data_IF_444151735923
#
_entry.id   IF_444151735923
#
_cell.length_a   1.000
_cell.length_b   1.000
_cell.length_c   1.000
_cell.angle_alpha   90.00
_cell.angle_beta   90.00
_cell.angle_gamma   90.00
#
_symmetry.space_group_name_H-M   'P 1'
#
loop_
_entity.id
_entity.type
_entity.pdbx_description
1 polymer ?
#
# COMPACT_ATOMS: atom_id res chain seq x y z
N UNK A 1 41.53 56.15 -3.48
CA UNK A 1 41.43 54.26 -3.32
C UNK A 1 39.83 54.36 -2.56
N UNK A 2 38.72 53.93 -3.18
CA UNK A 2 37.60 53.62 -2.80
C UNK A 2 37.55 51.83 -1.83
N UNK A 3 37.45 52.16 -0.86
CA UNK A 3 37.09 50.86 0.11
C UNK A 3 35.75 50.18 -0.78
N UNK A 4 35.61 48.99 -1.16
CA UNK A 4 34.01 48.35 -2.20
C UNK A 4 34.02 47.56 -0.29
N UNK A 5 32.49 47.49 0.22
CA UNK A 5 32.46 46.20 1.28
C UNK A 5 31.32 45.25 0.53
N UNK A 6 32.12 44.40 0.54
CA UNK A 6 31.24 43.15 -0.33
C UNK A 6 30.43 42.40 0.89
N UNK A 7 29.31 42.46 0.99
CA UNK A 7 28.09 42.54 1.68
C UNK A 7 28.19 40.86 1.34
N UNK A 8 28.35 39.76 2.11
CA UNK A 8 27.71 37.95 1.76
C UNK A 8 26.37 38.04 2.44
N UNK A 9 25.40 38.27 0.65
CA UNK A 9 23.98 37.54 1.10
C UNK A 9 24.23 36.28 1.76
N UNK A 10 23.78 35.71 3.19
CA UNK A 10 23.67 34.33 3.39
C UNK A 10 22.08 33.93 2.94
N UNK A 11 22.49 33.18 1.82
CA UNK A 11 21.12 32.59 1.50
C UNK A 11 21.05 31.29 2.63
N UNK A 12 19.82 30.98 3.57
CA UNK A 12 19.03 30.12 4.53
C UNK A 12 18.21 29.48 3.55
N UNK A 13 19.10 28.11 3.26
CA UNK A 13 18.47 27.02 2.13
C UNK A 13 17.38 26.31 3.64
N UNK A 14 15.96 26.61 3.44
CA UNK A 14 15.23 25.96 4.14
C UNK A 14 15.06 24.49 3.69
N UNK A 15 15.91 24.23 4.23
CA UNK A 15 15.68 22.40 4.20
C UNK A 15 14.41 21.42 5.10
N UNK A 16 13.75 21.30 4.51
CA UNK A 16 12.07 20.83 4.96
C UNK A 16 12.61 19.20 5.61
N UNK A 17 13.06 19.38 6.41
CA UNK A 17 13.40 18.21 6.97
C UNK A 17 11.65 17.54 7.57
N UNK A 18 11.38 16.75 6.46
CA UNK A 18 10.28 15.92 6.61
C UNK A 18 10.93 15.19 8.38
N UNK A 19 9.99 15.52 9.17
CA UNK A 19 9.54 14.36 10.48
C UNK A 19 8.86 13.24 9.68
N UNK A 20 9.82 12.51 9.68
CA UNK A 20 9.10 10.76 9.57
C UNK A 20 8.96 10.71 11.06
N UNK A 21 6.99 10.31 10.79
CA UNK A 21 7.03 10.01 12.14
C UNK A 21 7.17 8.69 12.34
N UNK A 22 7.53 7.67 13.58
CA UNK A 22 7.64 6.55 14.11
C UNK A 22 6.78 5.51 13.49
N UNK A 23 7.29 5.52 12.43
CA UNK A 23 7.30 4.01 11.78
C UNK A 23 6.98 2.91 12.13
N UNK A 24 6.34 1.70 12.60
CA UNK A 24 6.84 0.23 12.34
C UNK A 24 5.78 -0.72 11.68
N UNK A 25 6.54 -1.71 11.16
CA UNK A 25 5.81 -2.70 10.21
C UNK A 25 6.48 -4.15 10.71
N UNK A 26 5.04 -4.85 10.86
CA UNK A 26 5.12 -6.05 11.31
C UNK A 26 4.30 -6.39 9.84
N UNK A 27 5.46 -8.16 9.49
CA UNK A 27 5.21 -8.69 8.36
C UNK A 27 5.21 -10.06 8.42
N UNK A 28 3.46 -10.11 7.93
CA UNK A 28 3.39 -12.22 7.76
C UNK A 28 3.76 -12.61 6.82
N UNK A 29 4.07 -13.79 7.04
CA UNK A 29 4.24 -15.03 5.65
C UNK A 29 3.13 -14.96 4.92
N UNK A 30 2.32 -14.25 5.59
CA UNK A 30 0.65 -15.22 4.38
C UNK A 30 0.34 -13.79 3.53
N UNK A 31 1.18 -13.15 3.00
CA UNK A 31 1.02 -11.62 1.93
C UNK A 31 -0.05 -10.76 2.95
N UNK A 32 0.62 -10.27 4.12
CA UNK A 32 0.08 -8.97 4.67
C UNK A 32 0.47 -8.75 6.03
N UNK A 33 0.98 -7.30 6.19
CA UNK A 33 1.25 -6.48 7.42
C UNK A 33 0.52 -5.97 8.34
N UNK A 34 1.17 -5.70 9.53
CA UNK A 34 0.45 -4.83 10.44
C UNK A 34 1.20 -3.26 10.14
N UNK A 35 1.05 -2.24 9.87
CA UNK A 35 1.71 -0.98 9.91
C UNK A 35 0.62 -0.17 11.12
N UNK A 36 2.07 0.34 11.71
CA UNK A 36 1.65 1.39 12.72
C UNK A 36 2.58 2.77 12.96
N UNK A 37 1.80 4.02 12.71
CA UNK A 37 2.42 5.11 12.17
C UNK A 37 1.80 6.34 13.17
N UNK A 38 2.77 6.63 13.91
CA UNK A 38 2.58 8.31 14.68
C UNK A 38 2.84 9.34 13.50
N UNK A 39 1.77 10.67 13.98
CA UNK A 39 1.82 11.49 13.18
C UNK A 39 0.80 12.89 14.10
N UNK A 40 1.60 13.93 13.82
CA UNK A 40 1.00 15.25 14.34
C UNK A 40 -0.12 15.55 13.42
N UNK A 41 -1.20 15.41 14.03
CA UNK A 41 -2.19 16.08 13.15
C UNK A 41 -3.33 17.31 13.67
N UNK A 42 -3.52 18.32 13.17
CA UNK A 42 -4.27 19.67 13.78
C UNK A 42 -6.07 19.66 13.74
N UNK A 43 -6.15 19.66 14.80
CA UNK A 43 -7.74 19.27 15.02
C UNK A 43 -8.83 21.01 15.63
N UNK A 44 -9.09 21.33 14.55
CA UNK A 44 -10.01 22.50 14.48
C UNK A 44 -11.19 22.50 16.13
N UNK A 45 -11.48 23.76 16.70
CA UNK A 45 -13.08 23.33 17.24
C UNK A 45 -13.82 22.84 16.58
N UNK A 46 -14.67 22.19 17.45
CA UNK A 46 -16.12 21.33 16.74
C UNK A 46 -15.46 20.07 15.92
N UNK A 47 -16.68 20.66 14.81
CA UNK A 47 -16.49 19.24 13.96
C UNK A 47 -15.64 19.49 12.76
N UNK A 48 -14.38 18.76 12.02
CA UNK A 48 -14.10 18.86 11.11
C UNK A 48 -13.29 17.40 10.96
N UNK A 49 -12.92 18.16 9.32
CA UNK A 49 -12.13 17.03 8.71
C UNK A 49 -11.03 17.06 8.74
N UNK A 50 -10.17 15.99 9.15
CA UNK A 50 -8.61 15.39 9.03
C UNK A 50 -8.13 14.59 8.19
N UNK A 51 -7.47 14.84 7.69
CA UNK A 51 -6.17 14.09 6.31
C UNK A 51 -5.43 13.04 7.14
N UNK A 52 -5.20 12.00 6.70
CA UNK A 52 -4.01 11.60 6.95
C UNK A 52 -3.67 10.72 5.37
N UNK A 53 -2.61 10.95 4.91
CA UNK A 53 -1.75 11.05 3.58
C UNK A 53 -0.88 9.75 3.78
N UNK A 54 -0.34 9.27 2.49
CA UNK A 54 0.98 8.12 2.35
C UNK A 54 0.51 6.96 3.39
N UNK A 55 -0.57 6.34 2.89
CA UNK A 55 -1.12 5.26 3.83
C UNK A 55 -0.76 4.00 2.16
N UNK A 56 -0.69 2.41 2.68
CA UNK A 56 -0.82 1.48 1.55
C UNK A 56 -1.76 1.87 0.67
N UNK A 57 -1.70 1.53 -1.04
CA UNK A 57 -2.65 0.86 -1.66
C UNK A 57 -3.27 0.22 -1.24
N UNK A 58 -2.86 -1.05 -0.80
CA UNK A 58 -3.65 -2.08 -0.66
C UNK A 58 -4.23 -2.65 1.10
N UNK A 59 -4.28 -1.47 1.66
CA UNK A 59 -4.50 -1.40 2.93
C UNK A 59 -6.46 -1.76 2.91
N UNK A 60 -6.44 -2.76 4.23
CA UNK A 60 -7.34 -3.09 4.36
C UNK A 60 -8.13 -1.77 5.01
N UNK A 61 -8.85 -1.15 4.58
CA UNK A 61 -10.02 -0.42 5.57
C UNK A 61 -11.05 -0.40 6.39
N UNK A 62 -11.22 -1.83 6.76
CA UNK A 62 -11.90 -1.98 7.50
C UNK A 62 -11.27 -2.56 9.35
N UNK A 63 -9.77 -2.90 8.87
CA UNK A 63 -8.88 -2.40 10.21
C UNK A 63 -7.89 -1.07 10.60
N UNK A 64 -8.66 -0.16 9.85
CA UNK A 64 -7.97 1.18 10.51
C UNK A 64 -8.34 1.59 11.64
N UNK A 65 -7.58 2.04 12.63
CA UNK A 65 -7.64 2.29 13.97
C UNK A 65 -6.47 4.16 13.74
N UNK A 66 -7.43 4.94 15.07
CA UNK A 66 -6.65 6.21 15.07
C UNK A 66 -6.60 6.36 16.32
N UNK A 67 -5.81 6.52 17.40
CA UNK A 67 -5.50 7.42 18.84
C UNK A 67 -5.22 8.40 18.81
N UNK A 68 -5.80 9.90 18.66
CA UNK A 68 -5.20 10.86 19.37
C UNK A 68 -4.08 10.90 21.00
N UNK A 69 -3.06 11.12 21.00
CA UNK A 69 -2.77 11.15 22.50
C UNK A 69 -3.00 12.37 23.01
N UNK A 70 -3.60 12.86 22.40
CA UNK A 70 -4.07 14.84 23.33
C UNK A 70 -5.35 14.31 23.32
N UNK A 71 -6.06 14.66 24.60
CA UNK A 71 -7.69 14.65 25.38
C UNK A 71 -8.49 15.57 24.70
N UNK A 72 -9.65 15.47 24.44
CA UNK A 72 -10.73 16.30 23.76
C UNK A 72 -10.91 16.05 22.48
N UNK A 73 -10.55 15.15 22.08
CA UNK A 73 -10.30 14.95 20.76
C UNK A 73 -11.75 13.61 20.27
N UNK A 74 -12.79 13.65 19.54
CA UNK A 74 -13.35 12.19 19.57
C UNK A 74 -13.90 11.95 18.19
N UNK A 75 -13.73 10.45 17.24
CA UNK A 75 -14.11 10.47 15.99
C UNK A 75 -14.87 10.14 15.92
N UNK A 76 -15.76 10.55 14.84
CA UNK A 76 -17.04 10.76 14.57
C UNK A 76 -17.50 9.98 13.54
N UNK A 77 -16.70 9.63 12.39
CA UNK A 77 -16.40 9.18 10.86
C UNK A 77 -15.17 8.33 10.31
N UNK A 78 -14.94 7.24 9.31
CA UNK A 78 -13.87 7.10 9.40
C UNK A 78 -14.02 6.87 7.66
N UNK A 79 -13.24 7.72 6.89
CA UNK A 79 -13.30 6.87 5.28
C UNK A 79 -12.24 6.82 4.76
N UNK A 80 -12.28 5.96 3.82
CA UNK A 80 -10.92 5.35 2.75
C UNK A 80 -11.37 5.86 1.73
N UNK A 81 -10.50 7.24 1.15
CA UNK A 81 -10.45 7.51 -0.22
C UNK A 81 -9.30 6.70 -1.31
N UNK A 82 -9.65 6.36 -1.90
CA UNK A 82 -9.07 5.01 -2.57
C UNK A 82 -9.06 5.20 -4.39
N UNK A 83 -10.09 6.28 -5.13
CA UNK A 83 -10.09 6.92 -5.87
C UNK A 83 -8.72 7.25 -6.66
N UNK A 84 -7.73 6.96 -6.61
CA UNK A 84 -6.79 7.38 -7.29
C UNK A 84 -7.36 7.31 -8.68
N UNK A 85 -6.23 8.96 -8.62
CA UNK A 85 -6.26 9.78 -9.93
C UNK A 85 -5.63 8.94 -11.27
N UNK A 86 -6.31 8.76 -12.56
CA UNK A 86 -5.69 8.44 -13.84
C UNK A 86 -6.21 8.90 -14.91
N UNK A 87 -5.56 8.69 -16.04
CA UNK A 87 -6.04 9.40 -17.09
C UNK A 87 -8.04 8.12 -17.51
N UNK A 88 -7.82 7.20 -17.18
CA UNK A 88 -8.66 6.50 -17.19
C UNK A 88 -10.17 7.02 -16.09
N UNK A 89 -9.63 7.60 -14.98
CA UNK A 89 -11.06 7.41 -14.14
C UNK A 89 -11.21 9.38 -14.41
N UNK A 90 -10.18 9.97 -14.68
CA UNK A 90 -10.74 11.03 -15.36
C UNK A 90 -11.74 11.53 -16.17
N UNK A 91 -11.18 10.61 -17.36
CA UNK A 91 -12.25 10.20 -18.66
C UNK A 91 -13.06 9.55 -18.36
N UNK A 92 -13.31 9.13 -17.07
CA UNK A 92 -15.09 8.49 -16.66
C UNK A 92 -15.67 9.38 -16.01
N UNK A 93 -14.94 10.05 -15.40
CA UNK A 93 -15.42 10.93 -14.25
C UNK A 93 -16.01 12.36 -15.32
N UNK A 94 -15.66 12.21 -16.35
CA UNK A 94 -15.64 13.38 -17.39
C UNK A 94 -17.12 12.98 -18.88
N UNK A 95 -17.19 11.65 -18.59
CA UNK A 95 -18.54 11.27 -19.67
C UNK A 95 -20.04 11.89 -18.99
N UNK A 96 -20.44 12.19 -20.70
CA UNK A 96 -21.72 13.74 -20.18
C UNK A 96 -20.98 14.83 -19.56
N UNK A 97 -19.43 15.29 -19.96
CA UNK A 97 -19.46 16.46 -19.46
C UNK A 97 -18.49 17.54 -20.84
N UNK A 98 -18.38 18.27 -21.49
CA UNK A 98 -17.41 18.89 -22.06
C UNK A 98 -15.73 18.43 -22.10
N UNK A 99 -15.55 17.82 -22.77
CA UNK A 99 -13.62 18.35 -23.31
C UNK A 99 -13.52 18.85 -24.20
N UNK A 100 -12.11 18.70 -24.46
CA UNK A 100 -10.98 19.26 -25.65
C UNK A 100 -10.06 17.98 -25.61
N UNK A 101 -10.17 17.99 -27.09
CA UNK A 101 -8.87 16.72 -27.61
C UNK A 101 -8.23 17.85 -28.85
N UNK A 102 -6.87 17.73 -28.59
CA UNK A 102 -5.99 18.08 -29.67
C UNK A 102 -5.55 17.26 -30.37
N UNK A 103 -5.39 17.54 -31.93
CA UNK A 103 -4.99 16.23 -32.59
C UNK A 103 -3.41 16.53 -33.20
N UNK A 104 -2.83 15.40 -33.82
CA UNK A 104 -1.70 15.83 -34.23
C UNK A 104 -1.41 17.25 -35.27
N UNK A 105 -2.18 17.01 -35.50
CA UNK A 105 -2.72 18.64 -36.75
C UNK A 105 -2.66 19.63 -36.22
N UNK A 106 -2.97 19.72 -34.41
CA UNK A 106 -2.94 20.94 -33.79
C UNK A 106 -4.18 22.05 -33.57
N UNK A 107 -5.45 20.91 -33.94
CA UNK A 107 -6.73 21.04 -34.33
C UNK A 107 -7.22 20.48 -32.90
N UNK A 108 -8.11 21.87 -32.60
CA UNK A 108 -8.80 21.64 -30.95
C UNK A 108 -10.59 20.98 -31.36
N UNK A 109 -10.65 19.61 -30.83
CA UNK A 109 -12.22 19.48 -30.90
C UNK A 109 -12.82 19.53 -30.11
N UNK A 110 -13.95 20.19 -29.65
CA UNK A 110 -14.20 20.34 -28.80
C UNK A 110 -15.77 19.90 -28.58
N UNK A 111 -16.43 18.92 -27.36
CA UNK A 111 -17.73 18.67 -27.47
C UNK A 111 -17.80 17.89 -26.11
N UNK A 112 -19.22 17.27 -25.61
CA UNK A 112 -19.34 16.79 -24.57
C UNK A 112 -18.89 15.01 -25.03
N UNK A 113 -18.11 14.33 -23.93
CA UNK A 113 -17.80 13.05 -24.00
C UNK A 113 -18.84 12.46 -23.71
N UNK A 114 -18.92 11.29 -24.88
CA UNK A 114 -20.20 10.44 -24.60
C UNK A 114 -19.63 9.03 -24.35
N UNK A 115 -18.31 8.62 -25.24
CA UNK A 115 -17.98 7.45 -24.63
C UNK A 115 -16.37 7.26 -25.14
N UNK A 116 -15.11 6.69 -24.32
CA UNK A 116 -14.31 6.57 -24.69
C UNK A 116 -13.49 5.03 -24.41
N UNK A 117 -12.24 4.39 -25.40
CA UNK A 117 -12.11 3.10 -25.26
C UNK A 117 -10.50 3.15 -25.66
N UNK A 118 -9.51 3.05 -25.24
CA UNK A 118 -8.54 2.92 -25.57
C UNK A 118 -7.83 3.56 -27.05
N UNK A 119 -9.08 2.64 -27.81
CA UNK A 119 -8.05 3.31 -29.43
C UNK A 119 -9.14 4.61 -29.89
N UNK A 120 -10.48 4.79 -29.12
CA UNK A 120 -11.27 6.22 -29.88
C UNK A 120 -11.57 6.75 -28.84
N UNK A 121 -11.94 8.07 -28.80
CA UNK A 121 -12.83 9.04 -27.84
C UNK A 121 -13.99 9.21 -28.95
N UNK A 122 -14.96 9.71 -28.55
CA UNK A 122 -16.40 9.72 -29.00
C UNK A 122 -16.62 11.36 -28.35
N UNK A 123 -17.01 12.26 -29.18
CA UNK A 123 -17.28 13.77 -28.39
C UNK A 123 -18.62 13.95 -29.79
N UNK A 124 -19.70 14.66 -28.68
CA UNK A 124 -20.59 15.30 -29.65
C UNK A 124 -20.40 16.72 -29.29
N UNK A 125 -21.14 17.28 -30.58
CA UNK A 125 -20.51 19.06 -30.48
C UNK A 125 -21.55 19.35 -30.23
N UNK A 126 -21.51 20.90 -30.28
CA UNK A 126 -23.00 21.83 -29.75
C UNK A 126 -23.92 21.88 -30.56
N UNK A 127 -23.71 21.09 -32.10
CA UNK A 127 -24.64 21.07 -33.54
C UNK A 127 -25.26 19.56 -33.31
N UNK A 128 -24.74 18.83 -32.50
CA UNK A 128 -25.35 17.59 -31.86
C UNK A 128 -24.57 16.45 -33.11
N UNK A 129 -23.80 16.78 -34.01
CA UNK A 129 -22.74 15.89 -34.59
C UNK A 129 -22.00 15.08 -33.41
N UNK A 130 -21.68 13.76 -33.70
CA UNK A 130 -20.74 12.83 -33.29
C UNK A 130 -19.61 12.72 -33.89
N UNK A 131 -18.65 12.83 -33.28
CA UNK A 131 -17.42 12.75 -34.08
C UNK A 131 -16.32 11.52 -33.32
N UNK A 132 -16.06 10.48 -33.70
CA UNK A 132 -14.97 9.09 -33.15
C UNK A 132 -13.90 9.68 -33.77
N UNK A 133 -12.78 10.13 -32.88
CA UNK A 133 -11.28 10.29 -32.70
C UNK A 133 -10.68 8.99 -32.41
N UNK A 134 -9.64 8.72 -33.53
CA UNK A 134 -8.51 7.70 -32.88
C UNK A 134 -7.46 7.98 -32.23
N UNK A 135 -7.49 7.68 -30.62
CA UNK A 135 -6.60 7.79 -29.34
C UNK A 135 -5.31 8.43 -30.00
N UNK A 136 -4.83 7.48 -31.76
CA UNK A 136 -3.31 8.00 -32.06
C UNK A 136 -2.98 9.16 -32.83
N UNK A 137 -4.44 9.52 -32.60
CA UNK A 137 -4.37 10.99 -33.57
C UNK A 137 -4.53 11.96 -32.35
N UNK A 138 -4.79 11.59 -31.06
CA UNK A 138 -4.94 12.71 -29.87
C UNK A 138 -3.41 12.95 -29.57
N UNK A 139 -3.34 14.25 -29.21
CA UNK A 139 -1.92 14.32 -28.36
C UNK A 139 -2.10 15.10 -27.02
N UNK A 140 -3.18 15.49 -26.91
CA UNK A 140 -3.72 16.28 -25.61
C UNK A 140 -5.19 15.76 -25.73
N UNK A 141 -5.65 15.72 -24.33
CA UNK A 141 -7.00 15.79 -23.47
C UNK A 141 -6.87 17.06 -22.58
N UNK A 142 -7.81 17.86 -22.97
CA UNK A 142 -8.12 19.10 -21.90
C UNK A 142 -9.50 19.18 -21.39
N UNK A 143 -9.15 18.82 -20.14
CA UNK A 143 -10.12 18.99 -19.08
C UNK A 143 -10.17 20.71 -18.51
N UNK A 144 -11.15 20.52 -17.81
CA UNK A 144 -11.95 22.23 -17.74
C UNK A 144 -11.48 22.38 -16.08
N UNK A 145 -11.55 21.27 -15.24
CA UNK A 145 -10.87 21.35 -14.04
C UNK A 145 -10.36 19.65 -13.26
N UNK A 146 -9.60 19.32 -12.40
CA UNK A 146 -9.56 18.34 -11.48
C UNK A 146 -11.10 17.33 -11.49
N UNK A 147 -11.38 16.68 -11.56
CA UNK A 147 -12.80 15.91 -10.96
C UNK A 147 -12.92 15.90 -9.53
N UNK A 148 -13.61 16.01 -9.21
CA UNK A 148 -13.82 16.22 -7.34
C UNK A 148 -13.76 14.69 -7.36
N UNK A 149 -13.07 14.39 -5.70
CA UNK A 149 -13.15 12.66 -5.59
C UNK A 149 -12.01 11.89 -6.08
N UNK A 150 -11.43 12.49 -6.78
CA UNK A 150 -10.33 11.71 -7.07
C UNK A 150 -9.09 12.35 -6.67
N UNK A 151 -8.46 11.10 -5.46
CA UNK A 151 -7.13 11.47 -5.25
C UNK A 151 -6.01 10.88 -5.27
N UNK A 152 -4.19 12.18 -5.11
CA UNK A 152 -3.27 11.68 -6.02
C UNK A 152 -2.97 10.08 -5.32
N UNK A 153 -3.03 10.24 -3.75
CA UNK A 153 -2.55 8.83 -3.23
C UNK A 153 -3.64 8.48 -2.12
N UNK A 154 -3.57 7.29 -1.96
CA UNK A 154 -4.54 6.76 -0.54
C UNK A 154 -4.63 7.87 0.48
N UNK A 155 -6.03 8.08 0.50
CA UNK A 155 -6.12 9.03 1.87
C UNK A 155 -7.21 8.15 2.74
N UNK A 156 -6.56 8.51 4.66
CA UNK A 156 -7.43 8.39 5.47
C UNK A 156 -8.25 9.68 5.45
N UNK A 157 -9.78 9.60 5.67
CA UNK A 157 -9.99 11.04 6.09
C UNK A 157 -10.91 10.23 6.91
N UNK A 158 -10.68 11.33 8.20
CA UNK A 158 -12.19 11.48 9.44
C UNK A 158 -12.57 12.61 9.70
N UNK A 159 -13.89 12.58 10.32
CA UNK A 159 -14.85 13.48 10.67
C UNK A 159 -14.08 13.31 12.36
N UNK A 160 -13.36 14.37 12.96
CA UNK A 160 -13.35 14.61 14.29
C UNK A 160 -13.84 15.80 14.58
N UNK A 161 -14.46 15.59 16.55
CA UNK A 161 -14.71 16.76 16.60
C UNK A 161 -13.71 16.82 17.85
N UNK A 162 -13.34 18.33 17.96
CA UNK A 162 -12.27 18.73 19.24
C UNK A 162 -12.98 20.01 20.01
N UNK A 163 -12.88 19.84 21.30
CA UNK A 163 -13.03 21.02 22.21
C UNK A 163 -12.51 22.18 22.15
N UNK A 164 -11.19 22.09 21.59
CA UNK A 164 -9.92 23.28 21.08
C UNK A 164 -10.07 23.26 20.05
N UNK A 165 -8.98 23.91 19.53
CA UNK A 165 -8.30 24.53 18.58
C UNK A 165 -7.06 23.15 18.86
N UNK A 166 -6.50 22.31 18.65
CA UNK A 166 -5.18 22.01 18.97
C UNK A 166 -4.68 20.71 17.76
N UNK A 167 -3.31 20.89 18.36
CA UNK A 167 -2.55 19.42 17.63
C UNK A 167 -2.45 18.20 18.34
N UNK A 168 -2.32 17.08 18.19
CA UNK A 168 -2.39 15.89 18.49
C UNK A 168 -1.69 15.23 17.71
N UNK A 169 -0.22 14.30 18.21
CA UNK A 169 0.35 12.99 17.78
C UNK A 169 -0.56 12.00 17.98
N UNK A 170 -0.76 11.64 16.78
CA UNK A 170 -1.88 10.32 16.47
C UNK A 170 -1.22 9.32 16.23
N UNK A 171 -1.46 7.78 16.73
CA UNK A 171 -1.21 6.57 16.31
C UNK A 171 -1.82 5.92 15.33
N UNK A 172 -1.83 5.82 14.23
CA UNK A 172 -2.61 5.74 13.43
C UNK A 172 -2.39 3.93 13.22
N UNK A 173 -3.22 3.15 12.96
CA UNK A 173 -2.42 1.54 12.55
C UNK A 173 -3.77 1.04 11.81
N UNK A 174 -3.44 -0.12 10.99
CA UNK A 174 -3.63 -0.29 10.05
C UNK A 174 -3.15 -1.99 9.26
N UNK A 175 -3.71 -2.60 8.75
CA UNK A 175 -3.32 -4.31 8.17
C UNK A 175 -3.31 -3.38 6.17
N UNK A 176 -2.53 -4.16 5.69
CA UNK A 176 -2.28 -3.96 4.18
C UNK A 176 -1.91 -5.00 3.70
N UNK A 177 -2.43 -5.79 2.46
CA UNK A 177 -2.16 -6.51 1.83
C UNK A 177 -1.18 -6.53 0.86
N UNK A 178 -0.44 -7.64 0.31
CA UNK A 178 0.59 -6.96 -1.35
C UNK A 178 2.17 -6.84 0.06
N UNK A 179 2.23 -7.43 1.18
CA UNK A 179 3.87 -7.56 1.58
C UNK A 179 3.78 -8.56 2.26
N UNK A 180 4.68 -9.69 2.07
CA UNK A 180 5.37 -10.73 2.40
C UNK A 180 6.57 -11.29 2.70
N UNK A 181 6.92 -12.03 3.39
CA UNK A 181 7.85 -12.31 3.62
C UNK A 181 8.54 -14.06 3.95
N UNK A 182 9.71 -14.21 3.05
CA UNK A 182 10.08 -15.42 3.82
C UNK A 182 11.72 -15.84 3.72
N UNK A 183 12.08 -17.04 4.00
CA UNK A 183 13.53 -16.92 4.79
C UNK A 183 14.22 -18.05 3.29
N UNK A 184 15.19 -17.69 3.18
CA UNK A 184 16.24 -18.78 2.43
C UNK A 184 17.66 -19.10 3.33
N UNK A 185 18.39 -20.16 3.62
CA UNK A 185 18.88 -21.22 3.99
C UNK A 185 19.97 -21.39 3.01
N UNK A 186 20.89 -20.61 3.05
CA UNK A 186 22.12 -21.48 1.78
C UNK A 186 23.28 -22.07 2.67
N UNK A 187 23.80 -23.46 2.26
CA UNK A 187 24.43 -24.04 3.17
C UNK A 187 25.86 -24.44 1.81
N UNK A 188 26.68 -23.94 2.51
CA UNK A 188 28.09 -24.27 1.84
C UNK A 188 29.39 -25.23 2.62
N UNK A 189 29.35 -25.83 1.81
CA UNK A 189 30.32 -27.24 2.17
C UNK A 189 32.17 -26.86 1.57
N UNK A 190 33.14 -26.99 2.36
CA UNK A 190 34.30 -26.07 1.92
C UNK A 190 35.11 -27.08 0.97
N UNK A 191 36.41 -26.29 0.66
CA UNK A 191 36.88 -27.57 -0.53
C UNK A 191 37.18 -28.92 -0.03
N UNK A 192 36.98 -29.25 1.21
CA UNK A 192 37.84 -30.86 1.64
C UNK A 192 37.04 -31.52 2.08
N UNK A 193 35.53 -30.92 1.54
CA UNK A 193 34.57 -31.73 2.63
C UNK A 193 34.53 -31.79 3.82
N UNK A 194 34.90 -31.16 4.97
CA UNK A 194 35.06 -31.42 6.02
C UNK A 194 34.06 -30.41 7.44
N UNK A 195 34.02 -29.11 6.14
CA UNK A 195 33.25 -28.23 7.14
C UNK A 195 31.99 -27.75 6.50
N UNK A 196 30.84 -26.99 7.12
CA UNK A 196 29.56 -26.80 6.29
C UNK A 196 29.53 -25.55 6.77
N UNK A 197 29.30 -24.42 6.65
CA UNK A 197 28.64 -23.38 6.58
C UNK A 197 27.21 -23.18 6.35
N UNK A 198 26.70 -22.63 6.77
CA UNK A 198 24.43 -21.94 6.69
C UNK A 198 24.83 -20.65 6.98
N UNK A 199 24.23 -19.97 6.43
CA UNK A 199 23.77 -18.95 6.16
C UNK A 199 22.19 -19.14 6.09
N UNK A 200 21.79 -17.80 6.69
CA UNK A 200 20.41 -17.35 7.06
C UNK A 200 19.88 -15.86 6.59
N UNK A 201 19.38 -16.08 5.07
CA UNK A 201 18.56 -14.74 4.62
C UNK A 201 16.86 -14.71 4.88
N UNK A 202 16.70 -13.66 4.41
CA UNK A 202 14.99 -13.08 4.77
C UNK A 202 15.13 -12.43 3.23
N UNK A 203 14.33 -12.58 2.52
CA UNK A 203 13.38 -11.78 1.15
C UNK A 203 12.11 -11.37 1.95
N UNK A 204 12.17 -9.88 1.88
CA UNK A 204 10.83 -8.92 2.05
C UNK A 204 10.26 -8.52 0.64
N UNK A 205 9.42 -8.90 0.30
CA UNK A 205 8.34 -8.29 -1.10
C UNK A 205 7.36 -7.67 -0.81
N UNK A 206 7.61 -6.20 -1.20
CA UNK A 206 6.70 -5.45 -0.94
C UNK A 206 6.32 -4.98 -2.60
N UNK A 207 4.70 -4.42 -2.32
CA UNK A 207 3.88 -4.66 -3.37
C UNK A 207 2.80 -3.97 -2.89
N UNK A 208 2.46 -3.23 -1.42
CA UNK A 208 1.58 -2.72 -0.67
C UNK A 208 1.13 -1.55 -1.17
N UNK A 209 1.73 -0.97 -1.79
CA UNK A 209 1.70 0.64 -2.78
C UNK A 209 1.98 1.46 -1.62
N UNK A 210 3.23 1.43 -1.14
CA UNK A 210 3.88 2.14 0.09
C UNK A 210 5.02 1.90 0.48
N UNK A 211 5.99 3.04 0.78
CA UNK A 211 7.34 2.86 1.61
C UNK A 211 7.24 2.66 2.39
N UNK A 212 7.65 2.53 3.73
CA UNK A 212 7.88 2.66 4.87
C UNK A 212 9.24 2.67 5.13
N UNK A 213 9.63 4.13 5.12
CA UNK A 213 11.06 4.68 5.51
C UNK A 213 11.39 4.73 7.16
N UNK A 214 12.70 4.44 7.35
CA UNK A 214 13.40 4.11 8.79
C UNK A 214 12.54 3.50 9.72
N UNK A 215 11.71 2.12 9.07
CA UNK A 215 11.09 1.47 10.15
C UNK A 215 11.73 0.95 11.31
N UNK A 216 10.88 0.59 12.30
CA UNK A 216 10.80 -0.47 13.17
C UNK A 216 10.16 -2.06 12.63
N UNK A 217 11.38 -2.67 12.47
CA UNK A 217 10.29 -3.96 10.93
C UNK A 217 10.58 -4.89 12.27
N UNK A 218 9.54 -5.62 11.96
CA UNK A 218 9.43 -7.12 12.52
C UNK A 218 8.30 -8.29 11.57
N UNK A 219 9.31 -9.39 11.77
CA UNK A 219 9.10 -10.49 10.63
C UNK A 219 8.34 -11.60 11.83
N UNK A 220 7.01 -12.43 11.67
CA UNK A 220 5.72 -13.16 12.45
C UNK A 220 6.00 -14.25 11.16
N UNK A 221 6.82 -15.54 11.63
CA UNK A 221 6.28 -16.59 10.67
C UNK A 221 5.32 -17.30 11.70
N UNK A 222 4.30 -18.27 10.62
CA UNK A 222 3.39 -19.24 11.20
C UNK A 222 1.79 -18.63 10.78
N UNK A 223 0.70 -19.85 10.77
CA UNK A 223 -0.49 -19.44 9.85
C UNK A 223 -1.49 -18.24 11.09
N UNK A 224 -1.01 -17.14 10.48
CA UNK A 224 -2.05 -16.44 10.94
C UNK A 224 -3.77 -16.81 10.99
N UNK A 225 -4.64 -16.77 11.82
CA UNK A 225 -6.23 -16.94 11.21
C UNK A 225 -6.84 -15.50 11.28
N UNK A 226 -6.86 -15.13 9.34
CA UNK A 226 -7.71 -13.75 9.45
C UNK A 226 -8.72 -14.55 8.82
N UNK A 227 -10.31 -14.07 9.43
CA UNK A 227 -11.25 -14.05 8.70
C UNK A 227 -12.18 -13.30 7.72
N UNK A 228 -11.29 -13.46 6.05
CA UNK A 228 -11.63 -13.08 5.04
C UNK A 228 -12.90 -12.68 5.05
N UNK A 229 -13.57 -11.66 4.57
CA UNK A 229 -15.38 -11.23 4.06
C UNK A 229 -14.90 -12.48 2.90
N UNK A 230 -16.26 -13.17 2.69
CA UNK A 230 -16.73 -13.59 2.09
C UNK A 230 -16.90 -13.42 0.63
N UNK A 231 -15.68 -13.88 -0.16
CA UNK A 231 -16.20 -13.48 -1.93
C UNK A 231 -17.64 -13.57 -1.86
N UNK A 232 -17.76 -12.69 -2.76
CA UNK A 232 -19.70 -12.61 -3.29
C UNK A 232 -19.08 -13.57 -4.73
N UNK A 233 -20.03 -14.63 -3.79
CA UNK A 233 -19.83 -15.77 -5.11
C UNK A 233 -21.16 -15.64 -5.90
N UNK A 234 -20.71 -15.20 -6.95
CA UNK A 234 -21.56 -15.11 -8.13
C UNK A 234 -22.51 -16.02 -8.34
N UNK A 235 -23.91 -16.34 -7.50
CA UNK A 235 -24.44 -17.03 -7.48
C UNK A 235 -25.43 -17.06 -9.17
N UNK A 236 -24.69 -18.21 -9.63
CA UNK A 236 -25.36 -18.91 -10.84
C UNK A 236 -26.91 -20.10 -10.05
N UNK A 237 -27.56 -19.88 -11.24
CA UNK A 237 -29.44 -20.29 -10.61
C UNK A 237 -29.55 -21.70 -9.76
N UNK A 238 -28.48 -22.27 -9.21
CA UNK A 238 -28.49 -23.53 -8.60
C UNK A 238 -28.26 -23.86 -7.25
N UNK A 239 -28.38 -22.91 -6.38
CA UNK A 239 -28.12 -22.46 -4.98
C UNK A 239 -29.90 -22.50 -4.53
N UNK A 240 -31.02 -22.84 -5.12
CA UNK A 240 -32.00 -22.87 -4.71
C UNK A 240 -32.41 -24.31 -3.83
N UNK A 241 -31.26 -25.09 -4.49
CA UNK A 241 -31.86 -26.88 -4.08
C UNK A 241 -30.83 -27.23 -2.64
N UNK A 242 -30.05 -26.30 -2.52
CA UNK A 242 -29.89 -26.75 -1.16
C UNK A 242 -29.58 -25.60 0.20
N UNK A 243 -30.46 -25.06 0.33
CA UNK A 243 -30.73 -23.94 1.70
C UNK A 243 -31.96 -24.81 2.88
N UNK A 244 -32.23 -25.74 1.93
CA UNK A 244 -33.17 -26.35 3.00
C UNK A 244 -32.71 -27.89 3.72
N UNK A 245 -31.50 -27.81 4.01
CA UNK A 245 -30.72 -29.16 4.85
C UNK A 245 -29.64 -28.53 5.70
N UNK A 246 -29.23 -27.43 5.93
CA UNK A 246 -28.03 -27.31 6.56
C UNK A 246 -28.63 -26.65 8.34
N UNK A 247 -29.09 -27.97 8.93
CA UNK A 247 -28.88 -27.67 10.27
C UNK A 247 -27.78 -27.03 10.72
N UNK A 248 -27.59 -25.72 12.05
CA UNK A 248 -27.14 -25.00 12.59
C UNK A 248 -25.31 -25.93 13.16
N UNK A 249 -24.22 -25.86 12.28
CA UNK A 249 -22.91 -25.99 12.72
C UNK A 249 -22.75 -25.32 13.38
N UNK A 250 -21.45 -25.83 14.60
CA UNK A 250 -21.64 -25.00 15.90
C UNK A 250 -20.46 -23.59 15.14
N UNK A 251 -21.14 -22.38 15.44
CA UNK A 251 -20.33 -21.29 15.17
C UNK A 251 -19.11 -20.93 15.33
N UNK A 252 -17.98 -22.07 16.21
CA UNK A 252 -16.84 -21.63 16.65
C UNK A 252 -16.85 -23.19 17.24
N UNK A 253 -15.39 -23.06 16.49
CA UNK A 253 -14.69 -24.63 16.67
C UNK A 253 -13.64 -24.07 17.65
N UNK A 254 -13.01 -24.55 18.85
CA UNK A 254 -11.97 -23.97 19.38
C UNK A 254 -10.73 -24.91 19.20
N UNK A 255 -9.76 -24.15 17.69
CA UNK A 255 -9.01 -25.10 17.86
C UNK A 255 -7.13 -24.82 18.54
N UNK A 256 -6.87 -25.41 19.19
CA UNK A 256 -5.38 -25.37 19.98
C UNK A 256 -4.18 -24.94 18.84
N UNK A 257 -3.65 -23.73 19.45
CA UNK A 257 -2.31 -23.57 18.50
C UNK A 257 -1.02 -23.47 19.01
N UNK A 258 -0.15 -23.79 18.24
CA UNK A 258 1.38 -23.16 18.19
C UNK A 258 2.13 -23.33 17.05
N UNK A 259 2.99 -22.96 16.56
CA UNK A 259 4.14 -21.63 17.35
C UNK A 259 4.18 -20.95 16.80
N UNK A 260 4.18 -19.53 17.02
CA UNK A 260 4.60 -18.22 16.11
C UNK A 260 5.99 -17.60 16.85
N UNK A 261 6.59 -17.54 15.36
CA UNK A 261 8.25 -16.86 15.98
C UNK A 261 8.26 -15.14 15.44
N UNK A 262 8.45 -14.72 16.09
CA UNK A 262 9.21 -13.81 16.11
C UNK A 262 10.19 -12.80 15.80
N UNK A 263 10.79 -12.38 14.85
CA UNK A 263 12.06 -12.05 14.50
C UNK A 263 12.01 -10.33 14.58
N UNK A 264 12.85 -9.74 14.91
CA UNK A 264 12.93 -8.10 15.42
C UNK A 264 14.24 -7.39 14.86
N UNK A 265 14.21 -6.39 13.79
CA UNK A 265 15.27 -5.74 13.18
C UNK A 265 15.72 -5.28 14.30
N UNK A 266 17.23 -4.93 14.60
CA UNK A 266 17.29 -4.17 15.75
C UNK A 266 18.13 -2.76 15.23
N UNK A 267 17.95 -2.44 13.94
CA UNK A 267 18.07 -1.49 13.30
C UNK A 267 16.84 -1.01 12.67
N UNK A 268 17.09 0.68 12.36
CA UNK A 268 15.81 0.85 11.78
C UNK A 268 15.94 0.55 10.00
N UNK A 269 14.99 0.03 9.15
CA UNK A 269 15.39 -0.06 7.53
C UNK A 269 14.20 0.26 6.66
N UNK A 270 14.30 0.89 6.03
CA UNK A 270 13.63 1.40 4.77
C UNK A 270 12.75 0.09 4.05
N UNK A 271 11.27 -0.26 3.84
CA UNK A 271 11.28 -1.13 3.39
C UNK A 271 10.39 -0.65 2.21
N UNK A 272 10.77 -0.41 0.97
CA UNK A 272 10.27 0.42 -0.19
C UNK A 272 8.96 -0.26 -0.87
N UNK A 273 8.40 0.21 -1.62
CA UNK A 273 6.66 0.05 -2.69
C UNK A 273 7.76 -0.54 -4.02
N UNK A 274 7.24 -1.83 -4.30
CA UNK A 274 7.66 -2.42 -5.31
C UNK A 274 9.38 -3.03 -5.03
N UNK A 275 9.65 -3.18 -4.12
CA UNK A 275 11.28 -3.74 -3.87
C UNK A 275 11.53 -5.38 -3.38
N UNK A 276 12.15 -5.60 -3.62
CA UNK A 276 12.38 -6.92 -3.11
C UNK A 276 13.77 -7.10 -2.00
N UNK A 277 13.18 -6.72 -1.04
CA UNK A 277 14.55 -6.98 0.37
C UNK A 277 15.10 -7.33 0.57
N UNK A 278 16.57 -7.94 0.81
CA UNK A 278 17.16 -8.71 1.28
C UNK A 278 17.90 -8.88 2.91
N UNK A 279 17.80 -9.62 3.82
CA UNK A 279 18.69 -9.02 4.89
C UNK A 279 19.06 -9.92 5.60
N UNK A 280 20.33 -10.55 6.16
CA UNK A 280 20.94 -11.74 7.03
C UNK A 280 20.11 -11.33 8.27
N UNK A 281 19.35 -12.88 8.33
CA UNK A 281 18.55 -13.34 9.35
C UNK A 281 19.15 -13.64 10.79
N UNK A 282 20.65 -14.29 10.40
CA UNK A 282 21.61 -14.98 11.52
C UNK A 282 22.95 -14.65 10.88
N UNK A 283 23.71 -14.73 12.05
CA UNK A 283 25.09 -14.30 11.73
C UNK A 283 25.39 -16.29 11.27
N UNK A 284 26.22 -16.05 10.03
CA UNK A 284 26.99 -17.43 9.50
C UNK A 284 27.45 -18.53 10.91
N UNK A 285 26.74 -19.53 10.70
CA UNK A 285 27.28 -20.82 11.31
C UNK A 285 27.66 -21.51 10.62
N UNK A 286 28.93 -22.03 11.40
CA UNK A 286 29.48 -23.32 10.67
C UNK A 286 29.71 -24.48 12.11
N UNK A 287 30.03 -25.90 11.20
CA UNK A 287 29.79 -27.14 11.64
C UNK A 287 31.27 -28.24 10.94
N UNK A 288 31.57 -29.11 11.53
CA UNK A 288 31.97 -30.29 10.77
C UNK A 288 31.14 -30.89 10.43
N UNK A 289 31.69 -31.55 9.14
CA UNK A 289 30.39 -32.45 8.51
C UNK A 289 31.02 -33.99 7.87
N UNK A 290 30.57 -34.85 7.33
CA UNK A 290 31.22 -36.24 7.07
C UNK A 290 30.46 -36.19 5.64
N UNK A 291 31.17 -36.55 4.62
CA UNK A 291 30.38 -36.87 3.22
C UNK A 291 30.06 -37.94 3.41
N UNK A 292 28.97 -38.58 3.03
CA UNK A 292 28.71 -39.91 2.88
C UNK A 292 28.11 -40.63 1.30
N UNK A 293 28.21 -41.53 0.99
CA UNK A 293 27.99 -41.72 -0.06
C UNK A 293 26.68 -43.03 -0.07
N UNK A 294 25.32 -42.65 -0.67
CA UNK A 294 24.47 -43.63 -0.81
C UNK A 294 24.01 -44.09 -1.90
N UNK A 295 24.20 -45.89 -1.67
CA UNK A 295 23.95 -46.14 -3.16
C UNK A 295 22.74 -46.72 -2.41
N UNK A 296 21.72 -46.43 -3.62
CA UNK A 296 20.08 -46.91 -3.50
C UNK A 296 19.53 -47.25 -4.86
N UNK A 297 18.70 -48.41 -4.99
CA UNK A 297 17.69 -48.11 -6.28
C UNK A 297 16.53 -47.36 -6.02
N UNK A 298 16.56 -46.28 -6.98
CA UNK A 298 15.89 -45.69 -6.91
C UNK A 298 14.23 -45.79 -6.33
N UNK A 299 13.96 -45.33 -4.93
CA UNK A 299 13.03 -44.68 -4.58
C UNK A 299 12.99 -43.25 -4.00
N UNK A 300 12.43 -42.68 -5.16
CA UNK A 300 12.63 -41.30 -5.25
C UNK A 300 11.85 -40.61 -3.87
N UNK A 301 12.44 -40.05 -3.00
CA UNK A 301 11.93 -38.83 -2.14
C UNK A 301 13.14 -38.09 -1.50
N UNK A 302 13.27 -37.04 -2.35
CA UNK A 302 13.68 -35.84 -1.64
C UNK A 302 13.45 -34.44 -2.26
#
# INVERSE_FOLDING_TARGET
MKRLLCAYALATLLVSISYAGDVSITIYNDNFGLVKQTEELSFKKGTGEVRFDNVAAQIDPTSVHILPKSGGISILEQNYQYDLINTQKIMQKYLGTEIGLVTKTGDIRKGILQSFDGNFAILQNSSGEISITNANEIVDYRFGKLPDGLVLKPTLVWWAESDRDTKSDCEVSYLTDGINWHAEYVALVDKDDKNLSLSGWVSIDNQSGATYEDATLKLVAGKVNRVQPPQPQVYGRVAMEYDMAAKAAPQFQEESFFEYHLYSLTRKATVADKETKQLSLFPEASTPVAKVYVVGSQNSWW
#
